data_IF_427001923786
#
_entry.id   IF_427001923786
#
_cell.length_a   1.000
_cell.length_b   1.000
_cell.length_c   1.000
_cell.angle_alpha   90.00
_cell.angle_beta   90.00
_cell.angle_gamma   90.00
#
_symmetry.space_group_name_H-M   'P 1'
#
loop_
_entity.id
_entity.type
_entity.pdbx_description
1 polymer ?
#
# COMPACT_ATOMS: atom_id res chain seq x y z
N UNK A 1 -20.54 8.10 -4.16
CA UNK A 1 -20.65 7.03 -4.47
C UNK A 1 -21.37 6.61 -3.40
N UNK A 2 -22.17 5.73 -3.46
CA UNK A 2 -22.90 5.18 -2.95
C UNK A 2 -22.75 4.11 -1.92
N UNK A 3 -22.87 4.16 -0.31
CA UNK A 3 -21.48 2.33 0.95
C UNK A 3 -22.94 1.83 0.31
N UNK A 4 -21.86 0.53 0.15
CA UNK A 4 -22.41 -1.24 -0.17
C UNK A 4 -23.01 -1.50 1.19
N UNK A 5 -24.06 -1.70 0.99
CA UNK A 5 -24.78 -2.97 2.28
C UNK A 5 -23.89 -3.47 3.14
N UNK A 6 -24.56 -3.89 3.95
CA UNK A 6 -23.99 -5.03 5.39
C UNK A 6 -23.53 -6.32 3.97
N UNK A 7 -24.48 -6.41 3.57
CA UNK A 7 -24.53 -7.52 2.76
C UNK A 7 -23.70 -8.06 1.49
N UNK A 8 -23.15 -6.95 0.77
CA UNK A 8 -22.37 -6.65 -0.55
C UNK A 8 -21.51 -6.92 0.60
N UNK A 9 -20.59 -6.05 1.38
CA UNK A 9 -19.69 -6.16 2.20
C UNK A 9 -19.49 -7.46 3.21
N UNK A 10 -20.15 -8.58 2.94
CA UNK A 10 -20.00 -9.51 3.85
C UNK A 10 -19.60 -10.30 2.59
N UNK A 11 -20.26 -10.18 1.13
CA UNK A 11 -20.04 -11.03 -0.40
C UNK A 11 -18.69 -10.80 -0.41
N UNK A 12 -18.09 -9.95 -0.71
CA UNK A 12 -16.89 -9.25 -1.19
C UNK A 12 -15.84 -9.48 0.05
N UNK A 13 -16.23 -10.07 1.26
CA UNK A 13 -15.05 -10.41 2.17
C UNK A 13 -14.95 -11.80 1.81
N UNK A 14 -16.04 -12.54 1.21
CA UNK A 14 -15.92 -13.86 1.17
C UNK A 14 -15.44 -14.03 -0.09
N UNK A 15 -15.41 -13.33 -0.43
CA UNK A 15 -14.65 -13.56 -2.44
C UNK A 15 -13.12 -12.84 -2.20
N UNK A 16 -12.30 -12.73 -0.95
CA UNK A 16 -11.44 -12.85 -0.67
C UNK A 16 -10.43 -11.73 -1.02
N UNK A 17 -8.92 -11.43 -1.36
CA UNK A 17 -8.54 -10.58 -1.69
C UNK A 17 -8.17 -10.12 -3.26
N UNK A 18 -8.41 -9.42 -3.56
CA UNK A 18 -8.51 -9.05 -5.36
C UNK A 18 -7.41 -9.38 -5.89
N UNK A 19 -6.85 -9.69 -7.64
CA UNK A 19 -5.83 -10.11 -7.61
C UNK A 19 -4.63 -8.82 -7.37
N UNK A 20 -5.48 -7.72 -7.61
CA UNK A 20 -3.91 -6.51 -7.56
C UNK A 20 -3.58 -6.29 -6.16
N UNK A 21 -4.49 -6.09 -5.35
CA UNK A 21 -4.21 -6.56 -3.68
C UNK A 21 -3.40 -7.35 -3.01
N UNK A 22 -2.66 -8.52 -3.65
CA UNK A 22 -1.68 -9.27 -3.35
C UNK A 22 -0.78 -8.53 -3.54
N UNK A 23 -0.54 -7.40 -4.63
CA UNK A 23 0.78 -6.54 -5.21
C UNK A 23 0.76 -5.12 -4.45
N UNK A 24 2.19 -4.60 -3.62
CA UNK A 24 2.46 -3.52 -4.23
C UNK A 24 3.32 -2.80 -4.98
N UNK A 25 2.64 -1.90 -6.38
CA UNK A 25 3.30 -1.52 -7.07
C UNK A 25 4.13 -0.16 -6.70
N UNK A 26 5.13 0.16 -8.05
CA UNK A 26 5.66 1.60 -7.93
C UNK A 26 6.03 1.79 -9.29
N UNK A 27 5.86 3.41 -9.63
CA UNK A 27 6.11 3.36 -11.00
C UNK A 27 7.54 4.37 -10.71
N UNK A 28 8.82 4.11 -11.38
CA UNK A 28 9.97 4.34 -11.86
C UNK A 28 10.05 4.00 -13.09
N UNK A 29 10.62 5.55 -13.38
CA UNK A 29 11.49 5.63 -15.17
C UNK A 29 10.47 5.34 -15.95
N UNK A 30 9.33 5.05 -16.08
CA UNK A 30 8.66 4.78 -17.31
C UNK A 30 8.11 3.38 -16.99
N UNK A 31 8.74 2.31 -15.88
CA UNK A 31 8.38 1.42 -15.13
C UNK A 31 7.36 1.02 -14.48
N UNK A 32 6.50 -0.04 -14.51
CA UNK A 32 5.68 -0.75 -13.37
C UNK A 32 6.72 -1.51 -12.54
N UNK A 33 6.82 -1.35 -11.54
CA UNK A 33 7.56 -2.43 -10.85
C UNK A 33 7.14 -3.11 -9.22
N UNK A 34 7.04 -4.31 -9.40
CA UNK A 34 6.44 -4.74 -7.87
C UNK A 34 7.58 -4.79 -6.71
N UNK A 35 7.11 -3.95 -5.92
CA UNK A 35 7.44 -3.75 -4.31
C UNK A 35 7.39 -4.44 -3.44
N UNK A 36 6.34 -5.03 -3.45
CA UNK A 36 5.69 -6.11 -2.48
C UNK A 36 5.01 -7.63 -3.16
N UNK A 37 5.15 -8.90 -3.22
CA UNK A 37 4.71 -9.64 -3.14
C UNK A 37 3.59 -10.42 -2.16
N UNK A 38 2.57 -10.64 -2.27
CA UNK A 38 1.99 -11.68 -0.89
C UNK A 38 1.03 -12.59 -1.90
N UNK A 39 1.04 -12.98 -3.14
CA UNK A 39 0.64 -13.90 -3.89
C UNK A 39 1.72 -15.12 -3.36
N UNK A 40 0.37 -16.03 -4.03
CA UNK A 40 1.48 -17.40 -4.27
C UNK A 40 2.46 -17.87 -5.09
N UNK A 41 2.24 -16.50 -5.68
CA UNK A 41 3.38 -16.97 -6.76
C UNK A 41 4.70 -17.04 -6.38
N UNK A 42 5.57 -17.44 -7.02
CA UNK A 42 7.05 -16.77 -6.37
C UNK A 42 7.76 -16.09 -7.90
N UNK A 43 7.43 -15.10 -7.10
CA UNK A 43 7.54 -13.38 -7.83
C UNK A 43 8.24 -12.34 -7.02
N UNK A 44 9.84 -12.33 -7.58
CA UNK A 44 11.33 -11.82 -6.91
C UNK A 44 10.44 -10.03 -6.65
N UNK A 45 10.65 -9.42 -5.55
CA UNK A 45 10.41 -8.14 -5.32
C UNK A 45 11.62 -7.44 -6.28
N UNK A 46 11.18 -6.37 -6.87
CA UNK A 46 11.73 -5.43 -7.94
C UNK A 46 11.73 -6.09 -9.04
N UNK A 47 10.65 -6.71 -9.36
CA UNK A 47 11.02 -7.42 -10.68
C UNK A 47 9.66 -6.28 -11.11
N UNK A 48 10.45 -5.78 -12.77
CA UNK A 48 9.34 -4.93 -13.28
C UNK A 48 7.99 -5.56 -14.12
N UNK A 49 7.01 -4.88 -14.37
CA UNK A 49 6.16 -5.76 -15.07
C UNK A 49 6.03 -4.52 -17.02
N UNK A 50 5.97 -5.73 -17.69
CA UNK A 50 5.87 -5.38 -18.74
C UNK A 50 4.61 -5.07 -19.51
N UNK A 51 3.94 -5.85 -19.12
CA UNK A 51 2.11 -6.40 -19.31
C UNK A 51 1.14 -6.99 -18.11
N UNK A 52 0.03 -5.81 -18.06
CA UNK A 52 -1.29 -6.42 -17.28
C UNK A 52 -2.23 -6.52 -17.99
N UNK A 53 -3.06 -7.93 -18.08
CA UNK A 53 -3.68 -8.44 -19.36
C UNK A 53 -3.23 -8.12 -20.40
N UNK A 54 -2.21 -7.98 -21.21
CA UNK A 54 -1.73 -7.55 -22.30
C UNK A 54 -2.03 -6.27 -22.74
N UNK A 55 -2.02 -5.31 -21.48
CA UNK A 55 -2.00 -3.32 -21.47
C UNK A 55 -0.87 -3.41 -21.01
N UNK A 56 0.38 -2.82 -21.34
CA UNK A 56 1.62 -2.23 -21.13
C UNK A 56 0.90 -0.82 -20.20
N UNK A 57 1.49 -1.03 -18.63
CA UNK A 57 1.59 -0.17 -17.54
C UNK A 57 1.79 1.44 -18.11
N UNK A 58 2.37 1.64 -18.72
CA UNK A 58 3.33 3.32 -18.98
C UNK A 58 2.16 3.93 -19.98
N UNK A 59 1.54 3.10 -21.12
CA UNK A 59 0.06 3.88 -21.73
C UNK A 59 -0.91 3.69 -20.97
N UNK A 60 -1.11 2.96 -20.18
CA UNK A 60 -2.21 2.87 -19.07
C UNK A 60 -2.28 4.08 -17.73
N UNK A 61 -0.49 4.28 -17.43
CA UNK A 61 -0.45 4.91 -16.56
C UNK A 61 -0.87 7.18 -17.53
N UNK A 62 -0.04 6.93 -18.72
CA UNK A 62 0.05 8.55 -19.40
C UNK A 62 -2.10 8.12 -19.50
N UNK A 63 -2.78 7.89 -19.37
CA UNK A 63 -4.21 7.57 -19.72
C UNK A 63 -5.00 8.47 -18.26
N UNK A 64 -4.13 7.35 -16.99
CA UNK A 64 -4.34 8.35 -15.74
C UNK A 64 -3.66 9.63 -15.40
N UNK A 65 -2.75 9.93 -16.01
CA UNK A 65 -1.88 11.39 -15.54
C UNK A 65 -3.21 12.06 -15.88
N UNK A 66 -4.08 12.47 -16.82
CA UNK A 66 -4.61 12.94 -16.96
C UNK A 66 -6.46 13.17 -16.60
N UNK A 67 -6.84 12.23 -15.71
CA UNK A 67 -7.45 11.92 -15.24
C UNK A 67 -7.05 12.46 -13.29
N UNK A 68 -6.35 12.95 -13.14
CA UNK A 68 -5.70 13.38 -11.58
C UNK A 68 -5.36 14.69 -11.59
N UNK A 69 -5.74 15.75 -11.02
CA UNK A 69 -5.68 17.43 -10.92
C UNK A 69 -3.86 16.95 -9.92
N UNK A 70 -2.72 17.53 -10.40
CA UNK A 70 -1.86 17.74 -9.10
C UNK A 70 -1.63 19.41 -9.52
N UNK A 71 -0.96 19.75 -8.00
CA UNK A 71 0.01 20.73 -7.76
C UNK A 71 0.83 21.26 -8.55
N UNK A 72 0.72 22.18 -9.75
CA UNK A 72 1.98 22.93 -10.49
C UNK A 72 2.48 21.61 -11.76
N UNK A 73 3.62 21.85 -11.79
CA UNK A 73 4.67 20.62 -12.84
C UNK A 73 5.22 19.76 -12.20
N UNK A 74 4.61 19.35 -10.90
CA UNK A 74 5.10 18.32 -10.05
C UNK A 74 5.11 16.93 -10.48
N UNK A 75 6.10 16.33 -11.51
CA UNK A 75 5.43 15.35 -12.13
C UNK A 75 5.96 13.67 -11.32
N UNK A 76 6.42 13.74 -10.28
CA UNK A 76 7.40 12.78 -9.65
C UNK A 76 5.82 12.41 -8.57
N UNK A 77 4.86 13.47 -8.04
CA UNK A 77 3.40 13.28 -7.06
C UNK A 77 2.85 11.83 -8.44
N UNK A 78 2.89 12.26 -9.63
CA UNK A 78 2.04 11.27 -10.52
C UNK A 78 2.68 9.94 -10.35
N UNK A 79 3.49 9.46 -10.65
CA UNK A 79 4.90 8.35 -10.74
C UNK A 79 4.60 7.93 -9.29
N UNK A 80 4.46 8.06 -8.04
CA UNK A 80 4.26 8.06 -7.09
C UNK A 80 3.00 7.58 -6.54
N UNK A 81 1.77 8.09 -7.20
CA UNK A 81 0.41 8.06 -6.74
C UNK A 81 0.01 7.19 -7.45
N UNK A 82 0.15 7.29 -8.86
CA UNK A 82 -0.61 6.39 -9.76
C UNK A 82 0.21 5.07 -9.79
N UNK A 83 1.41 5.02 -9.65
CA UNK A 83 2.19 3.56 -9.20
C UNK A 83 1.87 2.22 -7.65
N UNK A 84 1.10 3.41 -6.43
CA UNK A 84 0.71 2.80 -5.46
C UNK A 84 -0.51 2.28 -5.87
N UNK A 85 -1.32 3.14 -6.54
CA UNK A 85 -2.80 2.98 -7.22
C UNK A 85 -3.14 2.35 -7.77
N UNK A 86 -2.25 1.73 -8.97
CA UNK A 86 -2.52 1.16 -10.18
C UNK A 86 -3.24 0.32 -10.26
N UNK A 87 -3.46 -0.73 -9.55
CA UNK A 87 -4.61 -1.36 -9.25
C UNK A 87 -6.05 -1.09 -9.11
N UNK A 88 -6.30 0.69 -8.20
CA UNK A 88 -7.40 1.00 -8.02
C UNK A 88 -7.71 1.70 -9.71
N UNK A 89 -7.23 2.21 -10.09
CA UNK A 89 -6.93 3.01 -11.23
C UNK A 89 -7.51 2.19 -12.86
N UNK A 90 -6.36 0.77 -12.28
CA UNK A 90 -7.32 -0.40 -13.77
C UNK A 90 -8.54 -0.58 -13.24
N UNK A 91 -8.47 -0.95 -12.28
CA UNK A 91 -10.41 -1.23 -11.97
C UNK A 91 -11.24 -0.24 -12.09
N UNK A 92 -11.14 1.14 -12.26
CA UNK A 92 -11.76 2.15 -12.57
C UNK A 92 -12.08 2.24 -14.02
N UNK A 93 -11.28 1.86 -14.59
CA UNK A 93 -10.77 2.21 -16.21
C UNK A 93 -11.66 0.84 -16.43
N UNK A 94 -11.23 -0.10 -16.09
CA UNK A 94 -12.75 -1.61 -16.65
C UNK A 94 -13.54 -1.51 -16.08
N UNK A 95 -14.33 -0.61 -15.11
CA UNK A 95 -15.65 -0.26 -14.45
C UNK A 95 -15.71 -1.67 -14.09
N UNK A 96 -14.72 -2.75 -13.10
CA UNK A 96 -14.98 -3.65 -12.48
C UNK A 96 -13.70 -3.86 -11.77
N UNK A 97 -13.93 -4.65 -10.40
CA UNK A 97 -12.52 -5.20 -9.80
C UNK A 97 -12.24 -6.35 -10.78
N UNK A 98 -10.91 -6.97 -11.25
CA UNK A 98 -10.51 -7.57 -11.90
C UNK A 98 -10.62 -8.66 -10.51
N UNK A 99 -11.13 -10.44 -10.81
CA UNK A 99 -10.73 -11.23 -10.41
C UNK A 99 -9.59 -12.47 -10.92
N UNK A 100 -9.08 -11.71 -11.67
CA UNK A 100 -7.99 -12.44 -12.13
C UNK A 100 -6.73 -11.21 -13.31
N UNK A 101 -5.41 -11.59 -12.80
CA UNK A 101 -4.25 -10.51 -13.73
C UNK A 101 -3.53 -11.64 -14.14
N UNK A 102 -3.28 -11.33 -15.61
CA UNK A 102 -2.06 -11.72 -16.66
C UNK A 102 -0.92 -10.64 -16.48
N UNK A 103 -0.37 -11.37 -15.92
CA UNK A 103 1.24 -10.42 -15.72
C UNK A 103 2.05 -11.01 -16.18
N UNK A 104 2.54 -9.91 -17.34
CA UNK A 104 3.76 -10.43 -18.13
C UNK A 104 4.95 -9.76 -17.15
N UNK A 105 6.12 -10.63 -16.91
CA UNK A 105 7.31 -9.88 -15.69
C UNK A 105 8.33 -10.47 -16.73
N UNK A 106 9.24 -8.87 -16.41
CA UNK A 106 10.63 -9.20 -17.06
C UNK A 106 11.57 -10.30 -16.20
N UNK A 107 12.11 -11.34 -16.20
CA UNK A 107 13.38 -11.41 -15.58
C UNK A 107 14.69 -11.18 -16.13
N UNK A 108 15.68 -12.32 -15.69
CA UNK A 108 16.95 -11.54 -16.47
C UNK A 108 17.45 -12.36 -18.32
N UNK A 109 17.30 -13.55 -17.67
CA UNK A 109 17.19 -14.18 -19.37
C UNK A 109 15.74 -14.29 -20.26
N UNK A 110 14.23 -14.07 -19.52
CA UNK A 110 13.43 -14.19 -20.57
C UNK A 110 12.35 -13.89 -19.79
N UNK A 111 11.07 -12.82 -20.38
CA UNK A 111 9.92 -12.79 -19.79
C UNK A 111 8.91 -13.85 -20.02
N UNK A 112 8.56 -14.32 -18.39
CA UNK A 112 7.41 -14.88 -17.61
C UNK A 112 6.23 -14.42 -17.57
N UNK A 113 5.03 -15.30 -18.06
CA UNK A 113 4.02 -15.13 -17.91
C UNK A 113 3.31 -15.59 -16.80
N UNK A 114 2.43 -15.06 -15.67
CA UNK A 114 1.99 -15.39 -14.66
C UNK A 114 0.11 -15.09 -14.72
N UNK A 115 -0.35 -15.73 -14.00
CA UNK A 115 -1.77 -15.81 -14.32
C UNK A 115 -2.11 -15.69 -12.48
N UNK A 116 -2.66 -14.28 -11.86
CA UNK A 116 -2.65 -14.59 -10.62
C UNK A 116 -4.26 -14.49 -10.33
N UNK A 117 -4.83 -15.27 -9.56
CA UNK A 117 -6.04 -15.00 -9.48
C UNK A 117 -6.35 -14.78 -7.93
N UNK A 118 -7.70 -14.13 -7.75
CA UNK A 118 -8.43 -13.52 -6.67
C UNK A 118 -8.12 -14.71 -5.60
N UNK A 119 -7.20 -14.30 -4.03
CA UNK A 119 -6.68 -15.35 -3.21
C UNK A 119 -8.50 -15.15 -2.40
N UNK A 120 -8.46 -16.64 -2.38
CA UNK A 120 -9.89 -17.01 -1.34
C UNK A 120 -9.10 -17.50 -0.12
N UNK A 121 -8.04 -17.65 0.27
CA UNK A 121 -7.72 -18.18 1.12
C UNK A 121 -6.77 -16.77 1.35
N UNK A 122 -6.92 -16.17 2.68
CA UNK A 122 -6.06 -15.43 3.63
C UNK A 122 -7.07 -14.57 4.58
N UNK A 123 -8.30 -15.30 4.71
CA UNK A 123 -8.85 -14.13 6.13
C UNK A 123 -8.34 -14.75 7.77
N UNK A 124 -7.79 -15.82 7.38
CA UNK A 124 -7.12 -16.88 8.58
C UNK A 124 -5.84 -16.49 8.60
N UNK A 125 -5.04 -15.73 8.47
CA UNK A 125 -3.54 -15.21 9.07
C UNK A 125 -4.40 -14.81 10.00
N UNK A 126 -4.54 -15.49 11.26
CA UNK A 126 -4.21 -15.10 12.47
C UNK A 126 -2.97 -15.21 12.64
N UNK A 127 -2.65 -13.67 12.16
CA UNK A 127 -1.21 -13.52 13.14
C UNK A 127 -1.38 -13.92 14.31
N UNK A 128 -0.31 -14.44 15.15
CA UNK A 128 -0.55 -14.72 16.12
C UNK A 128 -0.47 -13.93 17.30
N UNK A 129 -1.40 -13.03 17.59
CA UNK A 129 -1.52 -11.86 18.23
C UNK A 129 -0.74 -12.48 19.66
N UNK A 130 0.10 -12.00 19.63
CA UNK A 130 0.72 -11.97 20.72
C UNK A 130 -0.10 -11.31 21.74
N UNK A 131 -1.14 -12.19 22.54
CA UNK A 131 -2.16 -11.80 23.64
C UNK A 131 -0.63 -11.04 25.15
N UNK A 132 -1.00 -9.28 24.56
CA UNK A 132 -0.55 -8.79 25.94
C UNK A 132 -1.38 -8.50 26.79
N UNK A 133 -0.24 -8.89 27.72
CA UNK A 133 -1.12 -9.02 29.32
C UNK A 133 -1.88 -7.48 29.65
N UNK A 134 -2.78 -7.27 30.64
CA UNK A 134 -3.77 -6.16 30.61
C UNK A 134 -2.69 -4.95 31.34
N UNK A 135 -1.55 -5.10 31.62
CA UNK A 135 -0.72 -4.54 32.13
C UNK A 135 0.64 -3.73 31.13
N UNK A 136 0.97 -4.48 30.31
CA UNK A 136 1.35 -4.25 28.98
C UNK A 136 0.44 -3.68 28.01
N UNK A 137 -0.83 -4.01 28.13
CA UNK A 137 -1.54 -2.92 27.00
C UNK A 137 -1.93 -1.62 27.59
N UNK A 138 -2.17 -1.77 28.69
CA UNK A 138 -2.06 -0.04 29.73
C UNK A 138 -1.08 1.00 29.02
N UNK A 139 0.54 0.54 29.67
CA UNK A 139 1.93 0.33 29.06
C UNK A 139 1.86 1.40 27.59
N UNK A 140 1.41 -0.06 26.39
CA UNK A 140 1.31 0.45 25.09
C UNK A 140 0.17 1.63 24.87
N UNK A 141 -0.91 1.66 24.99
CA UNK A 141 -2.15 2.58 25.12
C UNK A 141 -1.45 3.84 25.76
N UNK A 142 -0.74 4.01 27.17
CA UNK A 142 -0.17 5.67 27.58
C UNK A 142 1.41 5.78 26.42
N UNK A 143 2.29 5.36 26.07
CA UNK A 143 3.04 5.16 25.01
C UNK A 143 2.11 5.82 23.67
N UNK A 144 1.50 5.30 23.36
CA UNK A 144 0.61 5.22 21.85
C UNK A 144 -0.19 6.87 21.81
N UNK A 145 -0.43 7.44 23.03
CA UNK A 145 -0.99 8.29 23.19
C UNK A 145 0.04 9.46 23.20
N UNK A 146 0.98 9.30 24.06
CA UNK A 146 2.00 10.35 24.25
C UNK A 146 2.67 10.51 22.84
N UNK A 147 2.95 9.66 21.99
CA UNK A 147 3.28 9.62 21.02
C UNK A 147 2.92 9.79 19.24
N UNK A 148 1.51 10.44 19.86
CA UNK A 148 0.11 10.25 18.80
C UNK A 148 0.22 9.06 17.67
N UNK A 149 0.60 8.39 18.45
CA UNK A 149 -0.31 7.22 17.35
C UNK A 149 -1.33 6.95 16.56
N UNK A 150 -1.71 7.14 15.25
CA UNK A 150 -2.76 6.83 14.65
C UNK A 150 -3.28 5.43 14.44
N UNK A 151 -4.47 5.29 14.92
CA UNK A 151 -5.21 3.84 14.51
C UNK A 151 -5.40 3.47 13.30
N UNK A 152 -6.02 4.23 12.42
CA UNK A 152 -6.16 4.21 11.57
C UNK A 152 -5.07 4.04 10.59
N UNK A 153 -4.18 4.66 10.38
CA UNK A 153 -3.00 4.73 9.31
C UNK A 153 -1.98 3.62 10.26
N UNK A 154 -2.11 3.29 10.97
CA UNK A 154 -0.89 2.36 12.03
C UNK A 154 -0.13 2.87 12.41
N UNK A 155 0.03 4.53 12.28
CA UNK A 155 1.86 5.11 12.40
C UNK A 155 1.44 6.34 13.59
N UNK A 156 2.88 6.41 13.81
CA UNK A 156 3.17 7.66 14.63
C UNK A 156 3.24 8.63 14.09
N UNK A 157 2.30 9.66 14.35
CA UNK A 157 2.72 11.28 14.00
C UNK A 157 3.34 11.75 13.64
N UNK A 158 4.54 11.63 14.71
CA UNK A 158 5.96 11.98 15.17
C UNK A 158 6.70 10.84 14.87
N UNK A 159 8.15 11.59 14.91
CA UNK A 159 9.32 10.11 15.16
C UNK A 159 10.52 10.66 15.03
N UNK A 160 11.01 10.52 16.03
CA UNK A 160 12.62 10.65 16.84
C UNK A 160 13.37 9.70 16.43
N UNK A 161 14.35 9.46 15.43
CA UNK A 161 15.37 8.74 14.94
C UNK A 161 16.84 9.27 15.04
N UNK A 162 17.67 8.57 16.16
CA UNK A 162 19.09 8.71 16.17
C UNK A 162 19.53 8.29 14.56
N UNK A 163 21.04 8.84 14.08
CA UNK A 163 21.43 8.11 12.49
C UNK A 163 22.03 7.37 13.31
N UNK A 164 22.31 6.23 12.41
CA UNK A 164 22.90 4.69 12.57
C UNK A 164 24.25 5.03 12.70
N UNK A 165 25.25 4.65 13.73
CA UNK A 165 26.38 5.14 14.59
C UNK A 165 27.02 6.85 14.45
N UNK A 166 25.90 7.69 14.71
CA UNK A 166 25.92 8.96 15.01
C UNK A 166 24.83 9.33 16.08
N UNK A 167 25.19 9.36 17.24
CA UNK A 167 24.47 9.62 18.58
C UNK A 167 23.96 11.27 18.70
N UNK A 168 24.72 12.20 17.83
CA UNK A 168 24.85 13.65 17.94
C UNK A 168 23.89 13.85 17.02
N UNK A 169 23.71 13.06 15.86
CA UNK A 169 22.41 13.75 14.52
C UNK A 169 21.25 12.76 14.77
N UNK A 170 19.84 13.97 15.05
CA UNK A 170 18.76 13.22 15.06
C UNK A 170 17.54 13.94 13.96
N UNK A 171 16.90 12.35 13.64
CA UNK A 171 16.10 13.01 12.30
C UNK A 171 14.48 13.01 13.33
N UNK A 172 13.89 14.18 13.23
CA UNK A 172 12.64 14.37 13.28
C UNK A 172 11.91 14.07 12.12
N UNK A 173 10.71 13.09 12.29
CA UNK A 173 9.88 13.04 10.96
C UNK A 173 8.82 13.13 11.64
N UNK A 174 7.75 14.90 10.88
CA UNK A 174 6.48 14.91 11.54
C UNK A 174 5.74 14.73 10.12
N UNK A 175 4.39 13.24 10.36
CA UNK A 175 3.78 13.32 9.55
C UNK A 175 2.14 13.94 9.23
N UNK A 176 2.49 14.82 10.45
CA UNK A 176 1.06 15.17 10.75
C UNK A 176 0.61 16.35 11.81
N UNK A 177 0.31 17.57 11.21
CA UNK A 177 0.21 19.00 12.48
C UNK A 177 -0.90 19.03 13.54
N UNK A 178 -1.90 17.84 13.28
CA UNK A 178 -3.06 18.04 14.48
C UNK A 178 -2.73 17.50 15.52
N UNK A 179 -3.11 18.29 16.77
CA UNK A 179 -2.92 18.19 18.09
C UNK A 179 -4.27 16.75 18.57
N UNK A 180 -4.79 16.28 17.69
CA UNK A 180 -5.79 15.01 17.90
C UNK A 180 -5.29 13.90 18.74
N UNK A 181 -4.15 13.59 18.55
CA UNK A 181 -3.29 12.15 18.89
C UNK A 181 -1.70 12.42 19.69
N UNK A 182 -1.53 13.71 20.03
CA UNK A 182 -0.23 14.24 20.89
C UNK A 182 -0.50 14.98 21.96
N UNK A 183 -0.91 14.55 23.28
CA UNK A 183 -1.20 15.30 24.21
C UNK A 183 -0.53 16.25 24.65
N UNK A 184 0.56 15.68 24.19
CA UNK A 184 1.62 16.31 25.09
C UNK A 184 2.73 16.93 24.59
N UNK A 185 2.37 17.38 23.06
CA UNK A 185 3.28 18.27 22.16
C UNK A 185 3.87 19.80 22.76
N UNK A 186 3.14 20.10 23.63
CA UNK A 186 3.40 21.92 24.07
C UNK A 186 4.02 21.35 24.96
N UNK A 187 4.45 20.30 25.41
CA UNK A 187 5.12 20.09 27.10
C UNK A 187 6.44 20.11 27.39
N UNK A 188 7.01 19.44 26.39
CA UNK A 188 8.42 18.70 26.18
C UNK A 188 9.23 20.30 24.98
#
# INVERSE_FOLDING_TARGET
>A
MEKLSKKEQKLLKKKGKSAFSQFDFEFIDNKLIILKNRSRHDIKENTEVISVNNERPSDLISIYKNRISSDGYNQTFYNQYLGKYFGVFYNLDKGKVQDSLKLLLKFEDKDSLFVVKRDTFGTNSKEDKIKLSKKELKEKMKFNSKYGYNKDTKTFTRELKFVENDSTTAIMTIKQFNNGNATDFYKE
#
